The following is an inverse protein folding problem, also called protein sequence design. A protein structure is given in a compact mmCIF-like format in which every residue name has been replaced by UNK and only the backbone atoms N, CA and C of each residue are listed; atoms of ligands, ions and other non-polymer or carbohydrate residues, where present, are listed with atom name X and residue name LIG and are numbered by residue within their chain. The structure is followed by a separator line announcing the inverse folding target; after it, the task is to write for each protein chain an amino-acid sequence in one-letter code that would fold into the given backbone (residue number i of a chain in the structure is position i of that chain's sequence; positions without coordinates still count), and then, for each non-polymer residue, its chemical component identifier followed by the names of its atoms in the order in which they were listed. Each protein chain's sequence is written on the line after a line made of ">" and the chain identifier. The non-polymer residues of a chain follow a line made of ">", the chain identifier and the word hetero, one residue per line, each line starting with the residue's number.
data_IF_579959992222
#
_entry.id   IF_579959992222
#
_cell.length_a   1.000
_cell.length_b   1.000
_cell.length_c   1.000
_cell.angle_alpha   90.00
_cell.angle_beta   90.00
_cell.angle_gamma   90.00
#
_symmetry.space_group_name_H-M   'P 1'
#
loop_
_entity.id
_entity.type
_entity.pdbx_description
1 polymer ?
#
# COMPACT_ATOMS: atom_id res chain seq x y z
N UNK A 1 18.04 -13.01 26.95
CA UNK A 1 17.40 -12.39 26.54
C UNK A 1 18.08 -10.99 25.84
N UNK A 2 19.31 -11.04 25.03
CA UNK A 2 19.97 -10.41 24.38
C UNK A 2 19.70 -10.54 22.96
N UNK A 3 19.53 -11.67 22.74
CA UNK A 3 19.38 -11.85 21.50
C UNK A 3 17.86 -11.29 21.08
N UNK A 4 17.34 -10.71 21.86
CA UNK A 4 15.74 -10.59 21.91
C UNK A 4 15.83 -8.72 21.36
N UNK A 5 17.29 -7.93 21.63
CA UNK A 5 17.29 -7.01 21.16
C UNK A 5 17.08 -6.72 19.49
N UNK A 6 18.20 -7.70 18.55
CA UNK A 6 18.52 -7.62 17.40
C UNK A 6 16.92 -8.03 16.81
N UNK A 7 16.52 -9.12 17.18
CA UNK A 7 14.91 -9.65 17.03
C UNK A 7 14.08 -8.55 17.23
N UNK A 8 13.73 -8.24 18.09
CA UNK A 8 12.99 -6.93 18.39
C UNK A 8 13.22 -6.13 16.94
N UNK A 9 14.37 -5.54 17.01
CA UNK A 9 14.45 -4.61 15.54
C UNK A 9 14.08 -4.87 14.24
N UNK A 10 14.41 -6.06 14.32
CA UNK A 10 14.25 -7.02 12.73
C UNK A 10 12.21 -6.96 13.06
N UNK A 11 11.66 -7.54 13.52
CA UNK A 11 10.24 -7.25 13.88
C UNK A 11 9.61 -6.57 13.83
N UNK A 12 9.87 -5.18 14.30
CA UNK A 12 9.52 -4.19 14.11
C UNK A 12 9.79 -3.37 12.71
N UNK A 13 11.05 -3.96 11.88
CA UNK A 13 10.99 -3.22 10.42
C UNK A 13 9.82 -4.01 9.84
N UNK A 14 9.51 -5.35 9.85
CA UNK A 14 8.74 -6.23 8.98
C UNK A 14 7.88 -6.18 9.41
N UNK A 15 7.50 -5.82 10.72
CA UNK A 15 5.74 -5.57 11.33
C UNK A 15 5.87 -4.22 10.79
N UNK A 16 6.44 -3.42 10.59
CA UNK A 16 5.65 -2.21 9.87
C UNK A 16 5.48 -1.95 8.23
N UNK A 17 5.88 -3.15 7.55
CA UNK A 17 5.56 -3.46 5.97
C UNK A 17 4.34 -4.00 6.24
N UNK A 18 4.24 -5.05 7.51
CA UNK A 18 2.74 -5.56 7.16
C UNK A 18 2.02 -4.85 7.58
N UNK A 19 1.92 -3.60 8.54
CA UNK A 19 0.81 -3.24 8.41
C UNK A 19 0.93 -2.30 7.99
N UNK A 20 1.67 -1.37 6.83
CA UNK A 20 1.37 -0.93 5.95
C UNK A 20 0.58 -1.64 4.37
N UNK A 21 1.34 -2.85 4.30
CA UNK A 21 0.46 -3.74 3.73
C UNK A 21 -1.48 -4.04 4.31
N UNK A 22 -1.48 -4.10 5.71
CA UNK A 22 -2.66 -4.00 5.28
C UNK A 22 -3.39 -3.29 5.59
N UNK A 23 -3.12 -1.92 6.00
CA UNK A 23 -3.92 -0.42 5.80
C UNK A 23 -4.18 -0.42 4.17
N UNK A 24 -3.58 -0.60 3.40
CA UNK A 24 -3.53 -0.52 2.04
C UNK A 24 -4.43 -1.47 1.26
N UNK A 25 -4.76 -2.70 1.64
CA UNK A 25 -5.34 -3.53 1.52
C UNK A 25 -6.63 -3.40 2.00
N UNK A 26 -6.96 -2.98 3.30
CA UNK A 26 -7.86 -2.80 3.87
C UNK A 26 -8.86 -1.18 2.85
N UNK A 27 -7.86 -0.36 2.52
CA UNK A 27 -8.78 0.76 1.60
C UNK A 27 -9.03 0.55 0.69
N UNK A 28 -8.32 -0.47 -0.21
CA UNK A 28 -8.56 -0.99 -1.37
C UNK A 28 -9.55 -1.89 -1.07
N UNK A 29 -9.92 -2.37 -0.35
CA UNK A 29 -11.49 -3.36 -0.25
C UNK A 29 -12.59 -2.65 -0.27
N UNK A 30 -12.71 -1.41 0.31
CA UNK A 30 -13.27 -0.21 0.08
C UNK A 30 -13.67 0.38 -0.83
N UNK A 31 -12.49 0.61 -1.72
CA UNK A 31 -12.45 1.09 -2.91
C UNK A 31 -12.47 0.48 -4.03
N UNK A 32 -13.30 -0.66 -4.55
CA UNK A 32 -13.31 -1.46 -5.07
C UNK A 32 -12.67 -0.98 -7.42
N UNK A 33 -12.91 0.01 -6.91
CA UNK A 33 -12.70 0.65 -8.38
C UNK A 33 -10.97 0.93 -8.13
N UNK A 34 -10.08 1.44 -7.18
CA UNK A 34 -8.95 1.70 -6.98
C UNK A 34 -8.66 3.21 -6.66
N UNK A 35 -7.59 3.24 -5.89
CA UNK A 35 -6.64 4.57 -5.77
C UNK A 35 -5.79 4.31 -5.94
N UNK A 36 -4.98 5.51 -6.37
CA UNK A 36 -3.89 6.06 -6.89
C UNK A 36 -2.75 6.04 -5.07
N UNK A 37 -1.55 6.65 -5.40
CA UNK A 37 -1.20 6.36 -3.57
C UNK A 37 -1.43 7.22 -3.31
N UNK A 38 -1.55 9.11 -4.00
CA UNK A 38 -1.80 9.67 -3.10
C UNK A 38 -3.00 9.93 -2.00
N UNK A 39 -3.99 9.23 -2.91
CA UNK A 39 -5.36 9.00 -2.16
C UNK A 39 -5.35 7.72 -1.03
N UNK A 40 -4.55 6.89 -1.40
CA UNK A 40 -4.60 6.36 -0.43
C UNK A 40 -3.38 6.42 0.83
N UNK A 41 -2.50 7.03 0.78
CA UNK A 41 -1.77 8.08 1.65
C UNK A 41 -2.69 8.93 2.43
N UNK A 42 -3.51 9.55 1.35
CA UNK A 42 -4.61 10.05 2.47
C UNK A 42 -5.34 9.97 3.80
N UNK A 43 -5.78 8.45 2.94
CA UNK A 43 -6.83 7.43 3.67
C UNK A 43 -6.73 7.19 5.10
N UNK A 44 -5.07 7.05 5.09
CA UNK A 44 -4.62 5.71 6.09
C UNK A 44 -3.50 6.97 6.63
N UNK A 45 -3.26 7.46 6.48
CA UNK A 45 -2.38 8.86 6.96
C UNK A 45 -1.01 8.65 6.98
N UNK A 46 -0.01 8.27 5.72
CA UNK A 46 1.00 8.00 5.65
C UNK A 46 1.64 8.98 4.36
N UNK A 47 3.10 8.92 4.50
CA UNK A 47 3.63 9.69 3.39
C UNK A 47 3.41 8.98 2.18
N UNK A 48 3.08 10.05 0.69
CA UNK A 48 3.10 8.75 -0.27
C UNK A 48 4.24 8.60 -0.55
N UNK A 49 5.29 8.49 -0.57
CA UNK A 49 6.79 8.08 -1.24
C UNK A 49 6.67 6.74 -0.59
N UNK A 50 6.13 6.02 1.10
CA UNK A 50 6.01 5.09 1.60
C UNK A 50 5.21 4.24 0.79
N UNK A 51 3.60 5.25 1.05
CA UNK A 51 2.91 4.15 0.28
C UNK A 51 3.13 3.78 -1.48
N UNK A 52 3.86 4.43 -2.05
CA UNK A 52 4.34 4.26 -3.12
C UNK A 52 5.33 2.94 -3.44
N UNK A 53 5.96 3.05 -2.28
CA UNK A 53 6.83 1.92 -2.30
C UNK A 53 6.00 0.59 -1.89
N UNK A 54 5.43 0.65 -0.85
CA UNK A 54 4.58 -0.62 -1.01
C UNK A 54 3.33 -0.90 -2.20
N UNK A 55 2.84 0.19 -2.83
CA UNK A 55 2.28 -0.51 -3.66
C UNK A 55 2.86 -1.05 -4.74
N UNK A 56 4.37 -0.73 -4.91
CA UNK A 56 5.18 -1.56 -6.05
C UNK A 56 5.22 -3.22 -5.68
N UNK A 57 5.62 -3.04 -4.31
CA UNK A 57 5.61 -4.59 -4.00
C UNK A 57 4.51 -5.18 -3.80
N UNK A 58 3.51 -4.76 -3.51
CA UNK A 58 2.10 -5.42 -3.76
C UNK A 58 1.71 -5.85 -5.04
N UNK A 59 2.12 -4.90 -5.95
CA UNK A 59 1.94 -5.19 -7.34
C UNK A 59 2.57 -6.37 -8.03
N UNK A 60 3.82 -6.58 -7.35
CA UNK A 60 4.78 -7.57 -8.01
C UNK A 60 4.60 -8.98 -7.50
N UNK A 61 4.00 -9.17 -6.06
CA UNK A 61 3.16 -10.01 -5.07
C UNK A 61 1.79 -10.47 -5.38
N UNK A 62 1.45 -9.74 -6.78
CA UNK A 62 0.26 -9.52 -7.72
C UNK A 62 -0.99 -9.72 -6.16
N UNK A 63 -0.78 -8.80 -5.23
CA UNK A 63 -1.87 -8.44 -4.26
C UNK A 63 -2.76 -7.86 -5.04
N UNK A 64 -2.03 -6.76 -5.50
CA UNK A 64 -2.91 -5.60 -6.09
C UNK A 64 -2.49 -5.68 -7.66
N UNK A 65 -3.52 -4.80 -8.84
CA UNK A 65 -3.07 -4.94 -10.07
C UNK A 65 -2.71 -3.02 -10.57
N UNK A 66 -2.49 -2.78 -12.14
CA UNK A 66 -2.45 -1.70 -12.33
C UNK A 66 -3.29 -1.79 -12.75
N UNK A 67 -4.25 -0.65 -12.86
CA UNK A 67 -5.60 -0.36 -14.03
C UNK A 67 -4.77 0.49 -15.02
N UNK A 68 -5.48 0.84 -16.17
CA UNK A 68 -4.75 1.69 -16.68
C UNK A 68 -5.48 3.13 -16.43
N UNK A 69 -6.77 3.28 -15.62
CA UNK A 69 -7.36 4.79 -15.27
C UNK A 69 -5.79 5.87 -14.64
N UNK A 70 -6.02 6.71 -14.85
CA UNK A 70 -5.41 7.73 -13.75
C UNK A 70 -6.02 8.59 -12.90
N UNK A 71 -5.74 9.50 -12.24
CA UNK A 71 -6.38 10.53 -11.30
C UNK A 71 -5.12 11.50 -10.59
N UNK A 72 -5.27 12.71 -10.24
CA UNK A 72 -4.73 13.67 -9.88
C UNK A 72 -4.51 13.57 -8.86
N UNK A 73 -3.28 13.65 -8.15
CA UNK A 73 -2.55 13.35 -6.70
C UNK A 73 -2.79 14.89 -6.11
N UNK A 74 -2.61 15.18 -5.03
CA UNK A 74 -3.02 16.32 -4.51
C UNK A 74 -1.70 17.52 -4.97
N UNK A 75 -0.61 16.86 -5.53
CA UNK A 75 0.10 18.08 -6.32
C UNK A 75 -0.54 18.23 -7.53
N UNK A 76 -1.55 17.73 -8.39
CA UNK A 76 -1.84 18.18 -9.55
C UNK A 76 -1.30 16.74 -10.49
N UNK A 77 -0.72 16.13 -10.03
CA UNK A 77 -0.22 15.26 -11.30
C UNK A 77 -1.13 13.81 -10.90
N UNK A 78 -0.82 13.67 -12.21
CA UNK A 78 -1.54 12.08 -12.94
C UNK A 78 -0.63 11.05 -12.30
N UNK A 79 -1.79 10.13 -11.40
CA UNK A 79 -1.00 9.19 -10.84
C UNK A 79 -1.99 7.38 -11.23
N UNK A 80 -1.11 6.57 -12.11
CA UNK A 80 -2.02 5.60 -11.71
C UNK A 80 -2.99 4.61 -10.81
N UNK A 81 -4.03 4.48 -11.30
CA UNK A 81 -4.94 4.05 -9.95
C UNK A 81 -4.36 2.72 -9.87
N UNK A 82 -4.00 2.32 -8.76
CA UNK A 82 -4.19 0.68 -8.32
C UNK A 82 -5.73 0.04 -7.73
N UNK A 83 -6.10 -1.12 -8.40
CA UNK A 83 -7.22 -2.05 -7.30
C UNK A 83 -5.87 -3.51 -6.79
N UNK A 84 -7.17 -3.96 -5.85
CA UNK A 84 -7.11 -5.36 -5.52
C UNK A 84 -7.33 -6.87 -6.43
N UNK A 85 -6.13 -7.05 -6.75
CA UNK A 85 -6.91 -8.26 -7.63
C UNK A 85 -7.68 -8.93 -7.15
N UNK A 86 -8.55 -9.81 -8.20
CA UNK A 86 -10.11 -10.66 -8.02
C UNK A 86 -9.61 -11.75 -6.57
N UNK A 87 -8.40 -12.30 -6.66
CA UNK A 87 -8.26 -13.01 -5.81
C UNK A 87 -8.29 -12.51 -4.48
N UNK A 88 -7.74 -11.53 -4.34
CA UNK A 88 -7.79 -10.63 -2.50
C UNK A 88 -8.96 -9.74 -2.61
N UNK A 89 -10.10 -9.78 -3.67
CA UNK A 89 -11.30 -8.69 -3.48
C UNK A 89 -12.38 -9.46 -3.36
N UNK A 90 -12.64 -10.90 -3.00
CA UNK A 90 -13.53 -11.74 -2.57
C UNK A 90 -13.70 -11.47 -0.88
#
# INVERSE_FOLDING_TARGET
>A
MRKTSIQAYHSLTIDHKKTMWAKIIKVLKRHRNGLNYSEIAGKIGAEPVQVARRLNELVQAKVIENTRETRPTSSGRQAMVRKLNKRFAA
#
